data_IF_265997733111
#
_entry.id   IF_265997733111
#
_cell.length_a   1.000
_cell.length_b   1.000
_cell.length_c   1.000
_cell.angle_alpha   90.00
_cell.angle_beta   90.00
_cell.angle_gamma   90.00
#
_symmetry.space_group_name_H-M   'P 1'
#
loop_
_entity.id
_entity.type
_entity.pdbx_description
1 polymer ?
2 water ?
#
# COMPACT_ATOMS: atom_id res chain seq x y z
N UNK A 1 -20.35 -20.24 13.36
CA UNK A 1 -20.35 -20.04 14.83
C UNK A 1 -19.92 -18.63 15.15
N UNK A 2 -20.28 -18.17 16.34
CA UNK A 2 -19.81 -16.85 16.82
C UNK A 2 -18.64 -17.09 17.72
N UNK A 3 -17.52 -16.42 17.41
CA UNK A 3 -16.32 -16.55 18.21
C UNK A 3 -16.03 -15.30 19.03
N UNK A 4 -15.29 -15.48 20.13
CA UNK A 4 -14.77 -14.34 20.89
C UNK A 4 -13.27 -14.14 20.66
N UNK A 5 -12.58 -15.24 20.37
CA UNK A 5 -11.16 -15.26 20.05
C UNK A 5 -10.96 -15.91 18.68
N UNK A 6 -9.98 -15.41 17.93
CA UNK A 6 -9.68 -15.99 16.62
C UNK A 6 -8.24 -15.64 16.35
N UNK A 7 -7.35 -16.63 16.42
CA UNK A 7 -5.92 -16.34 16.39
C UNK A 7 -5.63 -15.34 17.49
N UNK A 8 -4.97 -14.23 17.14
CA UNK A 8 -4.66 -13.21 18.14
C UNK A 8 -5.65 -12.06 18.21
N UNK A 9 -6.82 -12.23 17.59
CA UNK A 9 -7.86 -11.20 17.66
C UNK A 9 -8.81 -11.57 18.79
N UNK A 10 -9.34 -10.54 19.46
CA UNK A 10 -10.28 -10.71 20.58
C UNK A 10 -11.40 -9.67 20.41
N UNK A 11 -12.64 -10.13 20.55
CA UNK A 11 -13.79 -9.22 20.50
C UNK A 11 -13.60 -8.10 21.54
N UNK A 12 -13.99 -6.87 21.16
CA UNK A 12 -13.83 -5.62 21.95
C UNK A 12 -12.51 -4.88 21.69
N UNK A 13 -11.56 -5.50 20.98
CA UNK A 13 -10.32 -4.81 20.65
C UNK A 13 -10.57 -3.63 19.70
N UNK A 14 -9.75 -2.62 19.83
CA UNK A 14 -9.75 -1.51 18.89
C UNK A 14 -8.90 -1.89 17.69
N UNK A 15 -9.39 -1.64 16.48
CA UNK A 15 -8.67 -2.02 15.26
C UNK A 15 -8.90 -0.96 14.21
N UNK A 16 -8.26 -1.13 13.06
CA UNK A 16 -8.57 -0.35 11.86
C UNK A 16 -9.44 -1.19 10.90
N UNK A 17 -10.43 -0.56 10.28
CA UNK A 17 -11.21 -1.26 9.26
C UNK A 17 -11.26 -0.47 7.96
N UNK A 18 -11.45 -1.20 6.85
CA UNK A 18 -11.53 -0.59 5.54
C UNK A 18 -12.95 -0.20 5.26
N UNK A 19 -13.16 1.09 5.07
CA UNK A 19 -14.47 1.61 4.67
C UNK A 19 -14.70 1.44 3.16
N UNK A 20 -15.95 1.61 2.74
CA UNK A 20 -16.30 1.49 1.32
C UNK A 20 -15.62 2.52 0.42
N UNK A 21 -15.16 3.60 1.04
CA UNK A 21 -14.39 4.67 0.38
C UNK A 21 -12.97 4.16 0.03
N UNK A 22 -12.64 2.98 0.54
CA UNK A 22 -11.30 2.34 0.41
C UNK A 22 -10.27 2.98 1.34
N UNK A 23 -10.70 3.93 2.18
CA UNK A 23 -9.79 4.47 3.20
C UNK A 23 -10.05 3.77 4.53
N UNK A 24 -9.07 3.81 5.44
CA UNK A 24 -9.14 3.02 6.68
C UNK A 24 -9.31 3.84 7.93
N UNK A 25 -10.11 3.31 8.86
CA UNK A 25 -10.57 4.09 10.02
C UNK A 25 -10.68 3.26 11.28
N UNK A 26 -10.51 3.94 12.41
CA UNK A 26 -10.56 3.29 13.71
C UNK A 26 -11.96 2.79 14.03
N UNK A 27 -12.01 1.61 14.62
CA UNK A 27 -13.27 1.01 15.03
C UNK A 27 -13.05 -0.01 16.13
N UNK A 28 -14.14 -0.61 16.56
CA UNK A 28 -14.10 -1.68 17.57
C UNK A 28 -14.55 -3.00 16.93
N UNK A 29 -13.82 -4.08 17.22
CA UNK A 29 -14.21 -5.40 16.76
C UNK A 29 -15.31 -5.91 17.70
N UNK A 30 -16.54 -5.95 17.18
CA UNK A 30 -17.70 -6.30 18.01
C UNK A 30 -18.19 -7.72 17.85
N UNK A 31 -17.73 -8.41 16.80
CA UNK A 31 -18.08 -9.81 16.58
C UNK A 31 -17.17 -10.52 15.60
N UNK A 32 -17.10 -11.84 15.74
CA UNK A 32 -16.30 -12.67 14.84
C UNK A 32 -17.20 -13.82 14.47
N UNK A 33 -17.45 -13.98 13.17
CA UNK A 33 -18.41 -15.01 12.70
C UNK A 33 -17.70 -15.98 11.76
N UNK A 34 -18.04 -17.27 11.87
CA UNK A 34 -17.52 -18.27 10.95
C UNK A 34 -18.66 -18.88 10.15
N UNK A 35 -18.40 -19.10 8.86
CA UNK A 35 -19.29 -19.91 8.03
C UNK A 35 -18.44 -20.95 7.30
N UNK A 36 -18.36 -22.14 7.90
CA UNK A 36 -17.42 -23.18 7.46
C UNK A 36 -16.01 -22.64 7.54
N UNK A 37 -15.28 -22.67 6.42
CA UNK A 37 -13.88 -22.25 6.43
C UNK A 37 -13.71 -20.73 6.38
N UNK A 38 -14.82 -19.98 6.22
CA UNK A 38 -14.81 -18.51 6.10
C UNK A 38 -14.90 -17.78 7.42
N UNK A 39 -14.23 -16.63 7.53
CA UNK A 39 -14.33 -15.80 8.74
C UNK A 39 -14.68 -14.36 8.39
N UNK A 40 -15.51 -13.75 9.23
CA UNK A 40 -15.88 -12.36 9.04
C UNK A 40 -15.81 -11.65 10.35
N UNK A 41 -15.53 -10.36 10.29
CA UNK A 41 -15.19 -9.57 11.45
C UNK A 41 -16.11 -8.35 11.40
N UNK A 42 -17.02 -8.25 12.36
CA UNK A 42 -17.92 -7.09 12.47
C UNK A 42 -17.25 -5.94 13.20
N UNK A 43 -17.19 -4.78 12.55
CA UNK A 43 -16.54 -3.62 13.11
C UNK A 43 -17.53 -2.47 13.25
N UNK A 44 -17.54 -1.83 14.41
CA UNK A 44 -18.34 -0.62 14.60
C UNK A 44 -17.34 0.51 14.56
N UNK A 45 -17.44 1.35 13.53
CA UNK A 45 -16.51 2.46 13.40
C UNK A 45 -16.80 3.54 14.44
N UNK A 46 -15.78 4.32 14.77
CA UNK A 46 -15.89 5.38 15.78
C UNK A 46 -16.86 6.49 15.42
N UNK A 47 -16.92 6.87 14.15
CA UNK A 47 -17.84 7.91 13.71
C UNK A 47 -18.77 7.45 12.59
N UNK A 48 -18.89 6.14 12.43
CA UNK A 48 -19.57 5.57 11.27
C UNK A 48 -20.58 4.50 11.62
N UNK A 49 -20.90 3.68 10.63
CA UNK A 49 -21.80 2.57 10.87
C UNK A 49 -21.04 1.38 11.39
N UNK A 50 -21.62 0.23 11.08
CA UNK A 50 -21.00 -1.06 11.27
C UNK A 50 -20.79 -1.64 9.88
N UNK A 51 -19.77 -2.48 9.72
CA UNK A 51 -19.70 -3.32 8.54
C UNK A 51 -19.11 -4.64 8.93
N UNK A 52 -19.44 -5.63 8.10
CA UNK A 52 -18.97 -6.98 8.29
C UNK A 52 -17.88 -7.21 7.25
N UNK A 53 -16.65 -7.37 7.74
CA UNK A 53 -15.46 -7.32 6.90
C UNK A 53 -14.70 -8.64 6.88
N UNK A 54 -14.07 -8.95 5.75
CA UNK A 54 -13.11 -10.08 5.69
C UNK A 54 -11.86 -9.70 6.47
N UNK A 55 -11.08 -10.71 6.91
CA UNK A 55 -9.92 -10.44 7.78
C UNK A 55 -8.77 -9.71 7.10
N UNK A 56 -8.76 -9.67 5.77
CA UNK A 56 -7.79 -8.87 5.02
C UNK A 56 -8.23 -7.40 4.94
N UNK A 57 -9.43 -7.10 5.46
CA UNK A 57 -9.97 -5.73 5.47
C UNK A 57 -10.04 -5.08 6.88
N UNK A 58 -9.23 -5.62 7.77
CA UNK A 58 -9.00 -5.03 9.09
C UNK A 58 -7.52 -5.06 9.33
N UNK A 59 -7.03 -4.13 10.15
CA UNK A 59 -5.60 -4.01 10.44
C UNK A 59 -5.45 -3.70 11.90
N UNK A 60 -4.33 -4.15 12.44
CA UNK A 60 -4.06 -3.82 14.11
C UNK A 60 -3.70 -2.35 14.14
N UNK A 61 -4.11 -1.69 15.21
CA UNK A 61 -3.86 -0.29 15.37
C UNK A 61 -2.55 -0.13 16.15
N UNK A 62 -1.49 -0.81 15.68
CA UNK A 62 -0.15 -0.61 16.23
C UNK A 62 0.87 -0.69 15.12
N UNK A 63 2.08 -0.23 15.39
CA UNK A 63 3.16 -0.32 14.42
C UNK A 63 4.01 -1.57 14.72
N UNK A 64 4.19 -2.46 13.72
CA UNK A 64 4.88 -3.74 13.99
C UNK A 64 6.41 -3.56 14.10
N UNK A 65 7.12 -4.47 14.81
CA UNK A 65 8.59 -4.41 14.68
C UNK A 65 9.04 -4.70 13.26
N UNK A 66 10.25 -4.26 12.90
CA UNK A 66 10.71 -4.34 11.52
C UNK A 66 10.81 -5.77 11.01
N UNK A 67 11.07 -6.72 11.90
CA UNK A 67 11.24 -8.10 11.47
C UNK A 67 9.94 -8.83 11.08
N UNK A 68 8.80 -8.15 11.26
CA UNK A 68 7.50 -8.68 10.88
C UNK A 68 7.08 -8.10 9.53
N UNK A 69 7.92 -7.24 9.00
CA UNK A 69 7.63 -6.60 7.74
C UNK A 69 8.59 -7.13 6.68
N UNK A 70 8.03 -7.74 5.64
CA UNK A 70 8.84 -8.26 4.54
C UNK A 70 8.42 -7.55 3.29
N UNK A 71 9.24 -7.66 2.25
CA UNK A 71 8.75 -7.36 0.91
C UNK A 71 7.54 -8.27 0.67
N UNK A 72 6.46 -7.66 0.22
CA UNK A 72 5.19 -8.37 0.06
C UNK A 72 4.23 -8.32 1.23
N UNK A 73 4.65 -7.80 2.39
CA UNK A 73 3.74 -7.66 3.54
C UNK A 73 2.58 -6.72 3.20
N UNK A 74 1.40 -7.13 3.63
CA UNK A 74 0.16 -6.38 3.41
C UNK A 74 -0.03 -5.39 4.56
N UNK A 75 -0.09 -4.10 4.23
CA UNK A 75 -0.11 -3.07 5.26
C UNK A 75 -1.13 -1.99 4.95
N UNK A 76 -1.42 -1.21 5.98
CA UNK A 76 -2.11 0.08 5.82
C UNK A 76 -1.06 1.13 6.15
N UNK A 77 -1.00 2.19 5.34
CA UNK A 77 0.04 3.19 5.56
C UNK A 77 -0.52 4.58 5.36
N UNK A 78 0.15 5.56 5.94
CA UNK A 78 -0.24 6.95 5.72
C UNK A 78 0.07 7.29 4.27
N UNK A 79 -0.97 7.63 3.53
CA UNK A 79 -0.90 7.92 2.09
C UNK A 79 -0.82 9.44 1.96
N UNK A 80 0.25 9.94 1.35
CA UNK A 80 0.43 11.38 1.14
C UNK A 80 1.09 11.64 -0.20
N UNK A 81 0.42 12.43 -1.03
CA UNK A 81 0.95 12.73 -2.37
C UNK A 81 1.02 14.23 -2.63
N UNK A 82 0.87 15.03 -1.57
CA UNK A 82 0.85 16.49 -1.69
C UNK A 82 -0.55 17.07 -1.82
N UNK A 83 -1.48 16.27 -2.33
CA UNK A 83 -2.85 16.74 -2.57
C UNK A 83 -3.93 16.09 -1.70
N UNK A 84 -3.54 15.05 -0.96
CA UNK A 84 -4.47 14.30 -0.10
C UNK A 84 -3.69 13.48 0.93
N UNK A 85 -4.37 13.17 2.04
CA UNK A 85 -3.82 12.31 3.11
C UNK A 85 -4.89 11.33 3.60
N UNK A 86 -4.54 10.06 3.66
CA UNK A 86 -5.49 9.03 4.12
C UNK A 86 -4.70 7.92 4.79
N UNK A 87 -5.37 7.00 5.49
CA UNK A 87 -4.78 5.65 5.66
C UNK A 87 -5.29 4.75 4.53
N UNK A 88 -4.39 4.12 3.78
CA UNK A 88 -4.76 3.40 2.58
C UNK A 88 -3.95 2.11 2.54
N UNK A 89 -4.49 1.08 1.92
CA UNK A 89 -3.80 -0.21 1.90
C UNK A 89 -2.69 -0.29 0.86
N UNK A 90 -1.69 -1.14 1.11
CA UNK A 90 -0.61 -1.29 0.16
C UNK A 90 0.21 -2.54 0.48
N UNK A 91 1.35 -2.64 -0.21
CA UNK A 91 2.29 -3.76 -0.07
C UNK A 91 3.67 -3.16 0.15
N UNK A 92 4.42 -3.69 1.12
CA UNK A 92 5.80 -3.27 1.34
C UNK A 92 6.69 -3.67 0.12
N UNK A 93 7.35 -2.68 -0.48
CA UNK A 93 8.20 -2.88 -1.65
C UNK A 93 9.69 -2.89 -1.26
N UNK A 94 10.04 -2.12 -0.22
CA UNK A 94 11.42 -2.11 0.31
C UNK A 94 11.35 -1.95 1.79
N UNK A 95 12.32 -2.56 2.46
CA UNK A 95 12.47 -2.39 3.90
C UNK A 95 13.66 -1.40 4.07
N UNK A 96 13.84 -0.82 5.28
CA UNK A 96 14.92 0.15 5.53
C UNK A 96 16.33 -0.33 5.20
N UNK A 97 17.05 0.47 4.42
CA UNK A 97 18.45 0.20 4.15
C UNK A 97 19.20 1.51 3.88
N UNK A 98 20.50 1.41 3.65
CA UNK A 98 21.32 2.60 3.42
C UNK A 98 20.83 3.35 2.19
N UNK A 99 20.48 2.61 1.15
CA UNK A 99 20.16 3.23 -0.14
C UNK A 99 18.83 4.01 -0.14
N UNK A 100 17.87 3.62 0.73
CA UNK A 100 16.61 4.37 0.89
C UNK A 100 16.51 5.23 2.15
N UNK A 101 17.67 5.44 2.80
CA UNK A 101 17.75 6.22 4.03
C UNK A 101 16.83 5.67 5.14
N UNK A 102 16.80 4.34 5.23
CA UNK A 102 16.11 3.64 6.32
C UNK A 102 14.60 3.91 6.34
N UNK A 103 13.98 3.85 5.17
CA UNK A 103 12.54 4.00 5.05
C UNK A 103 11.93 2.74 4.44
N UNK A 104 10.60 2.63 4.50
CA UNK A 104 9.88 1.57 3.81
C UNK A 104 9.25 2.14 2.55
N UNK A 105 9.43 1.47 1.43
CA UNK A 105 8.73 1.88 0.21
C UNK A 105 7.42 1.12 0.20
N UNK A 106 6.32 1.85 0.00
CA UNK A 106 4.97 1.24 -0.10
C UNK A 106 4.42 1.39 -1.52
N UNK A 107 3.96 0.27 -2.10
CA UNK A 107 3.13 0.28 -3.33
C UNK A 107 1.66 0.17 -2.92
N UNK A 108 0.95 1.30 -3.01
CA UNK A 108 -0.46 1.39 -2.60
C UNK A 108 -1.35 0.72 -3.64
N UNK A 109 -2.57 0.31 -3.24
CA UNK A 109 -3.49 -0.44 -4.10
C UNK A 109 -3.90 0.30 -5.39
N UNK A 110 -3.80 1.61 -5.34
CA UNK A 110 -4.19 2.45 -6.47
C UNK A 110 -3.03 2.75 -7.42
N UNK A 111 -1.87 2.16 -7.14
CA UNK A 111 -0.70 2.34 -7.98
C UNK A 111 0.32 3.37 -7.55
N UNK A 112 -0.04 4.17 -6.56
CA UNK A 112 0.86 5.16 -6.00
C UNK A 112 2.01 4.48 -5.21
N UNK A 113 3.21 5.06 -5.29
CA UNK A 113 4.36 4.59 -4.51
C UNK A 113 4.91 5.72 -3.65
N UNK A 114 5.21 5.42 -2.39
CA UNK A 114 5.70 6.42 -1.47
C UNK A 114 6.60 5.81 -0.40
N UNK A 115 7.59 6.59 0.08
CA UNK A 115 8.40 6.18 1.24
C UNK A 115 7.69 6.65 2.51
N UNK A 116 7.58 5.75 3.48
CA UNK A 116 7.05 6.09 4.79
C UNK A 116 7.98 5.55 5.88
N UNK A 117 7.71 5.93 7.12
CA UNK A 117 8.47 5.46 8.26
C UNK A 117 7.70 4.33 8.95
N UNK A 118 8.42 3.56 9.78
CA UNK A 118 7.84 2.52 10.62
C UNK A 118 6.59 2.96 11.39
N UNK A 119 6.59 4.20 11.86
CA UNK A 119 5.50 4.76 12.64
C UNK A 119 4.28 5.18 11.78
N UNK A 120 4.36 4.92 10.48
CA UNK A 120 3.28 5.24 9.54
C UNK A 120 2.65 3.99 8.96
N UNK A 121 2.97 2.82 9.51
CA UNK A 121 2.58 1.51 8.96
C UNK A 121 1.78 0.72 9.98
N UNK A 122 0.78 -0.01 9.50
CA UNK A 122 -0.04 -0.89 10.34
C UNK A 122 -0.22 -2.24 9.62
N UNK A 123 -0.11 -3.35 10.35
CA UNK A 123 -0.20 -4.63 9.66
C UNK A 123 -1.66 -5.09 9.45
N UNK A 124 -2.00 -5.55 8.24
CA UNK A 124 -3.36 -6.12 7.99
C UNK A 124 -3.46 -7.47 8.76
N UNK A 125 -4.63 -7.73 9.36
CA UNK A 125 -4.74 -8.81 10.35
C UNK A 125 -4.59 -10.18 9.72
N UNK A 126 -5.34 -10.40 8.66
CA UNK A 126 -5.42 -11.72 8.06
C UNK A 126 -5.15 -11.59 6.56
N UNK A 127 -3.87 -11.37 6.19
CA UNK A 127 -3.56 -11.17 4.74
C UNK A 127 -3.75 -12.46 3.98
N UNK A 128 -4.00 -12.35 2.68
CA UNK A 128 -4.10 -13.57 1.88
C UNK A 128 -2.72 -14.20 1.73
N UNK A 129 -2.69 -15.50 1.43
CA UNK A 129 -1.45 -16.24 1.20
C UNK A 129 -0.57 -15.56 0.18
N UNK A 130 -1.16 -15.21 -0.96
CA UNK A 130 -0.52 -14.33 -1.95
C UNK A 130 -1.10 -12.95 -1.69
N UNK A 131 -0.32 -12.14 -1.00
CA UNK A 131 -0.83 -10.93 -0.38
C UNK A 131 -1.44 -9.95 -1.37
N UNK A 132 -0.92 -9.94 -2.60
CA UNK A 132 -1.41 -9.04 -3.64
C UNK A 132 -2.78 -9.43 -4.22
N UNK A 133 -3.29 -10.63 -3.90
CA UNK A 133 -4.48 -11.10 -4.60
C UNK A 133 -5.77 -10.32 -4.31
N UNK A 134 -5.77 -9.49 -3.26
CA UNK A 134 -6.95 -8.70 -2.97
C UNK A 134 -6.79 -7.26 -3.48
N UNK A 135 -5.80 -7.04 -4.34
CA UNK A 135 -5.67 -5.76 -5.08
C UNK A 135 -6.64 -5.81 -6.24
N UNK A 136 -7.61 -4.90 -6.25
CA UNK A 136 -8.76 -4.99 -7.17
C UNK A 136 -8.33 -4.78 -8.62
N UNK A 137 -7.43 -3.82 -8.81
CA UNK A 137 -6.94 -3.45 -10.13
C UNK A 137 -5.97 -4.48 -10.69
N UNK A 138 -6.39 -5.13 -11.77
CA UNK A 138 -5.60 -6.21 -12.38
C UNK A 138 -4.19 -5.78 -12.79
N UNK A 139 -4.06 -4.59 -13.38
CA UNK A 139 -2.75 -4.08 -13.78
C UNK A 139 -1.83 -3.89 -12.57
N UNK A 140 -2.37 -3.27 -11.53
CA UNK A 140 -1.60 -3.01 -10.32
C UNK A 140 -1.28 -4.33 -9.64
N UNK A 141 -2.29 -5.18 -9.51
CA UNK A 141 -2.11 -6.52 -8.90
C UNK A 141 -1.01 -7.33 -9.58
N UNK A 142 -1.06 -7.45 -10.91
CA UNK A 142 -0.05 -8.19 -11.67
C UNK A 142 1.35 -7.62 -11.55
N UNK A 143 1.46 -6.28 -11.54
CA UNK A 143 2.77 -5.67 -11.38
C UNK A 143 3.35 -6.02 -10.02
N UNK A 144 2.51 -5.94 -8.98
CA UNK A 144 3.00 -6.22 -7.62
C UNK A 144 3.41 -7.69 -7.48
N UNK A 145 2.58 -8.59 -8.00
CA UNK A 145 2.93 -10.02 -8.04
C UNK A 145 4.31 -10.24 -8.66
N UNK A 146 4.54 -9.66 -9.83
CA UNK A 146 5.80 -9.83 -10.52
C UNK A 146 6.94 -9.26 -9.68
N UNK A 147 6.75 -8.04 -9.17
CA UNK A 147 7.73 -7.39 -8.32
C UNK A 147 8.13 -8.22 -7.09
N UNK A 148 7.12 -8.67 -6.37
CA UNK A 148 7.33 -9.33 -5.07
C UNK A 148 8.03 -10.67 -5.28
N UNK A 149 7.59 -11.38 -6.31
CA UNK A 149 8.13 -12.72 -6.59
C UNK A 149 9.55 -12.64 -7.19
N UNK A 150 9.79 -11.65 -8.06
CA UNK A 150 11.13 -11.46 -8.66
C UNK A 150 12.17 -10.87 -7.70
N UNK A 151 11.71 -10.15 -6.68
CA UNK A 151 12.56 -9.53 -5.68
C UNK A 151 13.57 -10.56 -5.13
N UNK A 152 14.85 -10.16 -4.93
CA UNK A 152 15.41 -8.82 -5.10
C UNK A 152 15.88 -8.40 -6.50
N UNK A 153 15.60 -9.20 -7.52
CA UNK A 153 15.86 -8.80 -8.92
C UNK A 153 14.85 -7.71 -9.33
N UNK A 154 15.33 -6.48 -9.50
CA UNK A 154 14.43 -5.35 -9.74
C UNK A 154 14.88 -4.49 -10.93
N UNK A 155 14.29 -4.73 -12.12
CA UNK A 155 14.60 -3.84 -13.24
C UNK A 155 14.15 -2.41 -12.90
N UNK A 156 15.10 -1.48 -13.02
CA UNK A 156 14.81 -0.08 -12.83
C UNK A 156 15.59 0.70 -13.87
N UNK A 157 15.09 1.88 -14.22
CA UNK A 157 15.87 2.78 -15.08
C UNK A 157 16.61 3.78 -14.21
N UNK A 158 17.86 4.02 -14.56
CA UNK A 158 18.72 4.95 -13.82
C UNK A 158 18.46 6.32 -14.41
N UNK A 159 18.02 7.23 -13.56
CA UNK A 159 17.59 8.54 -14.01
C UNK A 159 18.29 9.62 -13.20
N UNK A 160 18.49 10.78 -13.82
CA UNK A 160 19.17 11.91 -13.18
C UNK A 160 18.31 13.14 -13.39
N UNK A 161 18.36 14.08 -12.45
CA UNK A 161 17.60 15.32 -12.61
C UNK A 161 18.00 16.02 -13.93
N UNK A 162 17.00 16.51 -14.66
CA UNK A 162 17.21 17.27 -15.92
C UNK A 162 16.99 16.39 -17.13
N UNK A 163 17.02 15.07 -16.91
CA UNK A 163 16.84 14.11 -17.99
C UNK A 163 15.45 14.15 -18.62
N UNK A 164 15.42 14.17 -19.96
CA UNK A 164 14.16 14.22 -20.70
C UNK A 164 13.71 12.82 -21.08
N UNK A 165 12.49 12.48 -20.70
CA UNK A 165 11.91 11.19 -21.02
C UNK A 165 10.43 11.35 -21.34
N UNK A 166 9.85 10.29 -21.90
CA UNK A 166 8.40 10.22 -22.04
C UNK A 166 7.85 9.44 -20.88
N UNK A 167 6.77 9.97 -20.32
CA UNK A 167 6.02 9.33 -19.22
C UNK A 167 4.54 9.17 -19.56
N UNK A 168 3.97 8.02 -19.21
CA UNK A 168 2.57 7.76 -19.46
C UNK A 168 1.66 8.51 -18.51
N UNK A 169 0.54 9.01 -19.03
CA UNK A 169 -0.52 9.56 -18.21
C UNK A 169 -1.80 9.51 -19.04
N UNK A 170 -2.86 9.01 -18.44
CA UNK A 170 -4.17 8.89 -19.12
C UNK A 170 -4.05 8.11 -20.43
N UNK A 171 -3.20 7.07 -20.43
CA UNK A 171 -3.04 6.15 -21.58
C UNK A 171 -2.20 6.59 -22.76
N UNK A 172 -1.57 7.76 -22.65
CA UNK A 172 -0.72 8.27 -23.72
C UNK A 172 0.59 8.77 -23.16
N UNK A 173 1.56 9.01 -24.05
CA UNK A 173 2.90 9.40 -23.62
C UNK A 173 3.10 10.88 -23.69
N UNK A 174 3.77 11.44 -22.68
CA UNK A 174 3.96 12.88 -22.55
C UNK A 174 5.42 13.24 -22.38
N UNK A 175 5.81 14.35 -23.00
CA UNK A 175 7.12 14.91 -22.83
C UNK A 175 7.27 15.33 -21.37
N UNK A 176 8.33 14.87 -20.75
CA UNK A 176 8.50 15.07 -19.30
C UNK A 176 9.98 15.19 -18.95
N UNK A 177 10.26 15.64 -17.73
CA UNK A 177 11.63 15.85 -17.29
C UNK A 177 11.76 15.37 -15.85
N UNK A 178 12.85 14.66 -15.54
CA UNK A 178 13.15 14.24 -14.17
C UNK A 178 13.50 15.49 -13.35
N UNK A 179 12.72 15.71 -12.30
CA UNK A 179 12.90 16.86 -11.43
C UNK A 179 13.75 16.54 -10.22
N UNK A 180 13.54 15.35 -9.67
CA UNK A 180 14.20 14.96 -8.42
C UNK A 180 14.28 13.43 -8.39
N UNK A 181 15.29 12.91 -7.71
CA UNK A 181 15.42 11.47 -7.50
C UNK A 181 15.51 11.23 -5.99
N UNK A 182 14.77 10.23 -5.51
CA UNK A 182 14.78 9.87 -4.09
C UNK A 182 14.68 8.34 -3.98
N UNK A 183 15.80 7.70 -3.65
CA UNK A 183 15.89 6.22 -3.66
C UNK A 183 15.39 5.65 -4.97
N UNK A 184 14.37 4.79 -4.88
CA UNK A 184 13.80 4.08 -6.02
C UNK A 184 12.64 4.87 -6.65
N UNK A 185 12.47 6.12 -6.23
CA UNK A 185 11.43 6.99 -6.81
C UNK A 185 12.00 8.13 -7.62
N UNK A 186 11.25 8.58 -8.62
CA UNK A 186 11.62 9.79 -9.37
C UNK A 186 10.43 10.76 -9.37
N UNK A 187 10.70 12.06 -9.24
CA UNK A 187 9.68 13.08 -9.35
C UNK A 187 9.71 13.56 -10.78
N UNK A 188 8.62 13.31 -11.50
CA UNK A 188 8.55 13.65 -12.93
C UNK A 188 7.74 14.94 -13.11
N UNK A 189 8.28 15.87 -13.89
CA UNK A 189 7.57 17.07 -14.28
C UNK A 189 7.01 16.83 -15.68
N UNK A 190 5.69 16.82 -15.76
CA UNK A 190 4.99 16.80 -17.05
C UNK A 190 5.07 18.20 -17.65
N UNK A 191 5.71 18.31 -18.81
CA UNK A 191 6.13 19.63 -19.29
C UNK A 191 4.96 20.46 -19.78
N UNK A 192 4.03 19.83 -20.49
CA UNK A 192 2.90 20.60 -21.00
C UNK A 192 1.97 21.12 -19.92
N UNK A 193 1.65 20.29 -18.92
CA UNK A 193 0.74 20.69 -17.85
C UNK A 193 1.45 21.33 -16.65
N UNK A 194 2.79 21.27 -16.67
CA UNK A 194 3.64 21.79 -15.60
C UNK A 194 3.25 21.28 -14.19
N UNK A 195 3.00 19.97 -14.10
CA UNK A 195 2.70 19.37 -12.82
C UNK A 195 3.63 18.19 -12.59
N UNK A 196 3.92 17.91 -11.32
CA UNK A 196 4.81 16.82 -10.94
C UNK A 196 4.09 15.62 -10.34
N UNK A 197 4.74 14.48 -10.45
CA UNK A 197 4.26 13.26 -9.85
C UNK A 197 5.43 12.40 -9.42
N UNK A 198 5.34 11.77 -8.24
CA UNK A 198 6.31 10.74 -7.85
C UNK A 198 5.95 9.39 -8.43
N UNK A 199 6.92 8.74 -9.07
CA UNK A 199 6.70 7.48 -9.76
C UNK A 199 7.86 6.54 -9.46
N UNK A 200 7.53 5.27 -9.27
CA UNK A 200 8.56 4.25 -9.08
C UNK A 200 9.48 4.10 -10.30
N UNK A 201 10.80 4.07 -10.09
CA UNK A 201 11.73 3.98 -11.23
C UNK A 201 11.64 2.69 -12.07
N UNK A 202 10.97 1.67 -11.56
CA UNK A 202 10.75 0.46 -12.35
C UNK A 202 9.36 0.42 -12.97
N UNK A 203 8.62 1.53 -12.88
CA UNK A 203 7.25 1.60 -13.43
C UNK A 203 7.30 1.60 -14.95
N UNK A 204 6.35 0.89 -15.57
CA UNK A 204 6.25 0.87 -17.03
C UNK A 204 5.64 2.18 -17.54
N UNK A 205 5.27 3.07 -16.63
CA UNK A 205 4.85 4.43 -17.01
C UNK A 205 6.04 5.24 -17.51
N UNK A 206 7.26 4.82 -17.17
CA UNK A 206 8.47 5.50 -17.65
C UNK A 206 8.90 4.84 -18.96
N UNK A 207 8.98 5.62 -20.02
CA UNK A 207 9.20 5.04 -21.37
C UNK A 207 10.47 4.18 -21.44
N UNK A 208 11.61 4.67 -20.89
CA UNK A 208 12.82 3.86 -20.84
C UNK A 208 12.63 2.52 -20.13
#
# INVERSE_FOLDING_TARGET
ENLYFQGDLIVSMRILGKKRTKTWHKGTLIAIQTVGPGKKYKVKFDNKGKSLLSGNHIAYDYHPPADKLYVGSRVVAKYKDGNQVWLYAGIVAETPNVKNKLRFLIFFDDGYASYVTQSELYPICRPLKKTWEDIEDISCRDFIEEYVTAYPNRPMVLLKSGQLIKTEWEGTWWKSRVEEVDGSLVRILFLDDKRCEWIYRGSTRLEPMFSMK
#
